data_IF_977182157644
#
_entry.id   IF_977182157644
#
_cell.length_a   1.000
_cell.length_b   1.000
_cell.length_c   1.000
_cell.angle_alpha   90.00
_cell.angle_beta   90.00
_cell.angle_gamma   90.00
#
_symmetry.space_group_name_H-M   'P 1'
#
loop_
_entity.id
_entity.type
_entity.pdbx_description
1 polymer ?
#
# COMPACT_ATOMS: atom_id res chain seq x y z
N UNK A 1 -30.52 50.95 20.82
CA UNK A 1 -30.76 50.64 19.77
C UNK A 1 -30.62 49.11 19.52
N UNK A 2 -31.33 48.08 20.33
CA UNK A 2 -31.17 46.82 19.60
C UNK A 2 -31.82 46.09 18.67
N UNK A 3 -30.87 45.07 17.97
CA UNK A 3 -31.28 44.33 16.91
C UNK A 3 -31.82 43.16 17.32
N UNK A 4 -32.65 42.71 17.56
CA UNK A 4 -33.02 41.19 17.76
C UNK A 4 -32.98 40.68 16.51
N UNK A 5 -32.52 39.62 15.93
CA UNK A 5 -32.69 38.83 14.88
C UNK A 5 -33.74 37.91 14.86
N UNK A 6 -34.88 38.11 14.80
CA UNK A 6 -36.30 37.40 14.90
C UNK A 6 -35.81 35.91 13.67
N UNK A 7 -35.45 35.24 14.31
CA UNK A 7 -35.65 33.61 13.60
C UNK A 7 -36.86 33.15 13.50
N UNK A 8 -37.96 34.02 13.09
CA UNK A 8 -39.46 33.36 13.16
C UNK A 8 -39.56 32.40 11.55
N UNK A 9 -39.85 31.35 12.02
CA UNK A 9 -40.84 30.18 11.57
C UNK A 9 -40.70 29.74 10.00
N UNK A 10 -40.02 28.79 9.59
CA UNK A 10 -40.07 28.66 8.34
C UNK A 10 -40.63 27.25 8.76
N UNK A 11 -42.07 27.10 8.19
CA UNK A 11 -42.98 25.38 8.42
C UNK A 11 -41.85 24.95 8.11
N UNK A 12 -42.38 23.07 8.65
CA UNK A 12 -41.24 22.03 8.64
C UNK A 12 -41.36 21.49 6.83
N UNK A 13 -42.23 21.41 6.11
CA UNK A 13 -42.83 21.13 5.18
C UNK A 13 -41.67 22.17 3.71
N UNK A 14 -41.33 22.98 4.32
CA UNK A 14 -40.21 24.02 3.34
C UNK A 14 -38.96 23.29 3.55
N UNK A 15 -38.83 22.92 4.83
CA UNK A 15 -37.66 22.22 5.04
C UNK A 15 -37.59 20.50 4.99
N UNK A 16 -38.14 20.12 4.58
CA UNK A 16 -38.59 19.01 4.09
C UNK A 16 -38.28 18.84 2.25
N UNK A 17 -39.00 20.09 2.00
CA UNK A 17 -38.44 20.55 0.23
C UNK A 17 -37.22 20.91 -0.17
N UNK A 18 -36.60 21.70 0.82
CA UNK A 18 -34.95 21.86 0.60
C UNK A 18 -34.02 21.39 0.62
N UNK A 19 -34.38 20.28 1.61
CA UNK A 19 -33.77 18.59 2.19
C UNK A 19 -33.62 17.95 0.61
N UNK A 20 -34.97 17.88 -0.04
CA UNK A 20 -35.19 16.86 -1.00
C UNK A 20 -34.34 17.26 -2.87
N UNK A 21 -34.06 18.39 -2.69
CA UNK A 21 -33.09 19.08 -3.66
C UNK A 21 -31.23 18.56 -3.88
N UNK A 22 -30.75 18.45 -2.92
CA UNK A 22 -29.44 18.09 -2.33
C UNK A 22 -29.87 16.73 -2.39
N UNK A 23 -29.60 15.88 -3.61
CA UNK A 23 -29.51 14.51 -3.80
C UNK A 23 -28.26 13.84 -3.02
N UNK A 24 -27.99 13.70 -1.71
CA UNK A 24 -26.90 13.27 -0.96
C UNK A 24 -26.10 12.18 -1.68
N UNK A 25 -25.03 12.68 -1.85
CA UNK A 25 -24.25 11.38 -2.58
C UNK A 25 -23.76 10.98 -1.28
N UNK A 26 -24.68 9.63 -1.43
CA UNK A 26 -23.91 8.49 -0.24
C UNK A 26 -22.70 7.82 -0.73
N UNK A 27 -21.75 7.93 0.25
CA UNK A 27 -20.50 7.05 -0.29
C UNK A 27 -21.09 5.65 -0.23
N UNK A 28 -20.88 5.29 -1.32
CA UNK A 28 -20.50 3.78 -1.87
C UNK A 28 -19.41 2.64 -1.46
N UNK A 29 -20.12 1.34 -0.76
CA UNK A 29 -19.37 0.24 -0.35
C UNK A 29 -18.25 -0.22 -1.44
N UNK A 30 -18.82 -0.30 -2.43
CA UNK A 30 -18.07 -0.95 -3.97
C UNK A 30 -16.62 -0.03 -3.59
N UNK A 31 -16.91 1.54 -3.87
CA UNK A 31 -16.12 2.59 -4.24
C UNK A 31 -14.97 2.84 -3.06
N UNK A 32 -15.66 2.34 -1.72
CA UNK A 32 -14.65 1.97 -0.73
C UNK A 32 -13.60 0.90 -0.84
N UNK A 33 -13.74 -0.43 -1.05
CA UNK A 33 -13.55 -1.32 -1.54
C UNK A 33 -12.08 -1.50 -2.23
N UNK A 34 -12.63 -0.79 -3.48
CA UNK A 34 -12.06 -0.65 -4.84
C UNK A 34 -10.60 0.57 -4.19
N UNK A 35 -11.59 1.81 -3.64
CA UNK A 35 -9.80 2.12 -2.98
C UNK A 35 -8.56 1.88 -2.33
N UNK A 36 -9.67 1.01 -1.24
CA UNK A 36 -8.67 -0.34 -0.12
C UNK A 36 -7.85 -1.10 -0.99
N UNK A 37 -8.51 -1.53 -2.11
CA UNK A 37 -7.59 -2.92 -2.43
C UNK A 37 -6.33 -1.88 -3.54
N UNK A 38 -5.99 -0.91 -4.08
CA UNK A 38 -5.59 -0.34 -5.01
C UNK A 38 -4.46 0.72 -4.05
N UNK A 39 -5.44 1.12 -2.85
CA UNK A 39 -4.79 2.56 -2.86
C UNK A 39 -4.83 2.77 -1.02
N UNK A 40 -5.32 1.61 -0.64
CA UNK A 40 -4.92 1.45 1.01
C UNK A 40 -4.24 1.43 1.82
N UNK A 41 -2.64 1.03 1.32
CA UNK A 41 -1.71 1.78 2.10
C UNK A 41 -1.67 2.95 2.20
N UNK A 42 -2.33 3.98 1.74
CA UNK A 42 -2.14 5.44 1.48
C UNK A 42 -2.88 6.37 1.94
N UNK A 43 -4.34 4.98 2.41
CA UNK A 43 -5.36 5.72 3.15
C UNK A 43 -6.21 6.46 2.59
N UNK A 44 -6.10 6.52 1.22
CA UNK A 44 -7.11 6.82 0.30
C UNK A 44 -8.57 6.64 0.69
N UNK A 45 -8.90 5.55 0.62
CA UNK A 45 -10.60 4.89 1.49
C UNK A 45 -10.84 5.54 2.03
N UNK A 46 -9.99 6.25 3.61
CA UNK A 46 -10.41 6.68 4.89
C UNK A 46 -10.41 8.14 4.04
N UNK A 47 -9.75 8.93 3.18
CA UNK A 47 -10.19 9.97 2.49
C UNK A 47 -11.51 10.03 1.83
N UNK A 48 -12.08 9.51 1.35
CA UNK A 48 -13.35 9.13 1.01
C UNK A 48 -14.40 9.04 1.73
N UNK A 49 -14.23 8.00 2.75
CA UNK A 49 -14.81 7.94 3.89
C UNK A 49 -15.31 9.33 5.01
N UNK A 50 -14.11 10.26 4.78
CA UNK A 50 -14.64 11.66 5.38
C UNK A 50 -13.51 11.19 7.04
N UNK A 51 -12.66 10.54 6.73
CA UNK A 51 -11.81 10.23 8.34
C UNK A 51 -10.31 10.53 8.18
N UNK A 52 -10.15 11.50 8.37
CA UNK A 52 -8.75 12.33 7.71
C UNK A 52 -7.51 11.37 8.67
N UNK A 53 -7.88 11.74 9.90
CA UNK A 53 -6.82 11.28 10.73
C UNK A 53 -6.44 9.78 10.91
N UNK A 54 -7.51 8.98 10.26
CA UNK A 54 -7.56 7.63 9.96
C UNK A 54 -6.44 7.32 8.39
N UNK A 55 -7.07 8.17 7.54
CA UNK A 55 -6.56 8.19 6.44
C UNK A 55 -4.96 8.60 6.81
N UNK A 56 -4.34 10.13 7.47
CA UNK A 56 -3.00 9.84 7.94
C UNK A 56 -2.27 9.32 8.63
N UNK A 57 -2.90 8.55 9.41
CA UNK A 57 -2.42 7.38 10.16
C UNK A 57 -1.70 5.98 9.23
N UNK A 58 -2.38 6.14 7.76
CA UNK A 58 -2.17 5.11 7.00
C UNK A 58 -0.81 5.42 6.36
N UNK A 59 -1.06 6.61 5.79
CA UNK A 59 0.03 7.27 5.02
C UNK A 59 1.11 7.45 5.60
N UNK A 60 1.35 7.68 7.25
CA UNK A 60 2.73 7.74 7.85
C UNK A 60 2.76 6.19 8.03
N UNK A 61 2.18 4.89 8.42
CA UNK A 61 2.76 3.80 8.99
C UNK A 61 2.86 2.76 8.17
N UNK A 62 1.55 2.82 6.88
CA UNK A 62 1.05 1.45 6.36
C UNK A 62 -0.26 0.66 6.46
N UNK A 63 -1.05 1.50 7.34
CA UNK A 63 -2.19 0.65 8.04
C UNK A 63 -1.55 0.22 9.32
N UNK A 64 -0.67 0.44 10.23
CA UNK A 64 -0.05 0.15 11.23
C UNK A 64 0.26 -1.16 10.61
N UNK A 65 1.62 -0.98 10.15
CA UNK A 65 2.65 -2.46 9.91
C UNK A 65 1.47 -3.42 9.06
N UNK A 66 0.52 -2.69 8.19
CA UNK A 66 -0.35 -3.96 7.41
C UNK A 66 -1.61 -4.64 8.57
N UNK A 67 -1.44 -4.11 9.82
CA UNK A 67 -2.38 -4.78 10.88
C UNK A 67 -4.26 -3.94 10.26
N UNK A 68 -3.99 -2.86 10.41
CA UNK A 68 -4.87 -1.70 10.07
C UNK A 68 -5.47 -1.97 8.49
N UNK A 69 -5.00 -2.37 7.76
CA UNK A 69 -4.90 -2.85 6.36
C UNK A 69 -6.06 -4.29 6.44
N UNK A 70 -5.74 -4.69 6.83
CA UNK A 70 -6.90 -6.25 7.78
C UNK A 70 -8.09 -5.76 7.96
N UNK A 71 -7.98 -4.99 9.05
CA UNK A 71 -8.93 -4.47 10.37
C UNK A 71 -10.00 -3.77 9.45
N UNK A 72 -9.45 -3.02 8.11
CA UNK A 72 -10.05 -2.43 7.55
C UNK A 72 -11.55 -2.75 6.35
N UNK A 73 -10.74 -4.60 6.00
CA UNK A 73 -11.63 -5.10 5.01
C UNK A 73 -12.99 -5.36 5.72
N UNK A 74 -12.72 -5.68 7.18
CA UNK A 74 -14.12 -6.31 8.49
C UNK A 74 -14.83 -4.86 8.72
N UNK A 75 -14.04 -4.12 8.69
CA UNK A 75 -14.68 -2.66 9.23
C UNK A 75 -15.20 -1.76 8.10
N UNK A 76 -14.81 -1.89 6.88
CA UNK A 76 -15.49 -1.51 5.77
C UNK A 76 -17.14 -0.93 5.97
N UNK A 77 -17.62 -2.00 6.32
CA UNK A 77 -19.06 -2.19 6.24
C UNK A 77 -19.94 -0.86 6.93
N UNK A 78 -18.93 -1.04 8.42
CA UNK A 78 -19.57 -0.06 9.38
C UNK A 78 -19.09 1.62 8.97
N UNK A 79 -17.85 1.75 8.45
CA UNK A 79 -17.35 2.97 7.91
C UNK A 79 -18.33 3.96 7.14
N UNK A 80 -18.40 3.26 6.27
CA UNK A 80 -19.86 3.51 4.90
C UNK A 80 -20.71 3.42 5.72
N UNK A 81 -21.94 3.29 6.66
CA UNK A 81 -22.82 3.70 7.36
C UNK A 81 -22.41 4.40 8.20
N UNK A 82 -21.38 4.87 8.82
CA UNK A 82 -21.16 6.09 9.75
C UNK A 82 -20.60 7.37 8.91
N UNK A 83 -20.46 7.20 7.19
CA UNK A 83 -19.80 8.08 6.79
C UNK A 83 -21.17 8.62 6.09
N UNK A 84 -22.18 7.82 5.57
CA UNK A 84 -23.48 8.47 5.48
C UNK A 84 -24.40 8.67 6.20
N UNK A 85 -24.27 9.03 7.63
CA UNK A 85 -24.95 9.03 8.77
C UNK A 85 -26.19 8.22 9.33
N UNK A 86 -25.77 6.87 8.64
CA UNK A 86 -27.05 5.84 9.17
C UNK A 86 -26.73 5.61 10.75
N UNK A 87 -25.20 5.31 11.45
CA UNK A 87 -24.96 5.06 12.80
C UNK A 87 -25.33 6.50 13.69
N UNK A 88 -26.29 6.42 14.10
CA UNK A 88 -25.80 7.53 15.13
C UNK A 88 -25.90 6.73 16.47
N UNK A 89 -25.04 7.76 17.44
CA UNK A 89 -25.08 6.89 18.99
C UNK A 89 -26.68 7.25 18.88
N UNK A 90 -26.80 6.10 20.37
CA UNK A 90 -28.03 6.50 21.06
C UNK A 90 -28.13 7.49 22.15
N UNK A 91 -28.61 8.15 22.38
CA UNK A 91 -29.06 9.47 23.70
C UNK A 91 -27.99 8.49 25.15
N UNK A 92 -28.33 7.36 25.38
CA UNK A 92 -28.24 6.60 26.37
C UNK A 92 -26.09 6.58 26.08
N UNK A 93 -26.09 5.99 24.68
CA UNK A 93 -24.33 5.99 24.33
C UNK A 93 -23.74 7.40 23.91
N UNK A 94 -24.68 8.64 24.03
CA UNK A 94 -23.78 9.75 23.93
C UNK A 94 -23.71 10.63 25.01
N UNK A 95 -24.27 9.79 26.69
CA UNK A 95 -24.06 9.82 27.69
C UNK A 95 -23.23 8.90 28.56
N UNK A 96 -22.95 7.82 27.80
CA UNK A 96 -22.01 7.35 28.78
C UNK A 96 -20.45 7.58 28.11
N UNK A 97 -20.36 8.50 27.21
CA UNK A 97 -19.28 8.21 26.20
C UNK A 97 -18.75 7.37 24.95
N UNK A 98 -17.68 7.40 24.22
CA UNK A 98 -17.66 6.08 23.23
C UNK A 98 -16.93 5.05 23.95
N UNK A 99 -17.09 4.15 23.88
CA UNK A 99 -16.45 3.17 24.46
C UNK A 99 -14.97 2.55 23.66
N UNK A 100 -14.16 2.64 24.89
CA UNK A 100 -12.71 2.02 24.20
C UNK A 100 -12.50 0.73 23.46
N UNK A 101 -12.24 0.29 22.52
CA UNK A 101 -11.87 -0.30 21.32
C UNK A 101 -10.32 -0.85 22.60
N UNK A 102 -9.85 -1.68 22.69
CA UNK A 102 -9.00 -2.87 22.74
C UNK A 102 -8.00 -2.36 21.69
N UNK A 103 -8.50 -2.40 20.24
CA UNK A 103 -7.02 -2.26 19.33
C UNK A 103 -7.13 -0.65 19.08
N UNK A 104 -8.07 -0.01 19.77
CA UNK A 104 -7.11 1.49 19.38
C UNK A 104 -6.22 1.93 20.77
N UNK A 105 -6.82 1.38 21.82
CA UNK A 105 -5.54 1.33 22.77
C UNK A 105 -4.60 1.26 22.59
N UNK A 106 -4.17 -0.51 22.83
CA UNK A 106 -2.32 -1.01 22.02
C UNK A 106 -2.21 -0.23 20.40
N UNK A 107 -2.82 0.07 19.48
CA UNK A 107 -3.09 0.20 18.40
C UNK A 107 -2.12 2.51 18.91
N UNK A 108 -2.98 2.68 19.99
CA UNK A 108 -2.07 4.07 20.39
C UNK A 108 -0.37 3.93 20.67
N UNK A 109 -0.63 3.15 22.08
CA UNK A 109 0.78 2.78 22.46
C UNK A 109 1.96 2.46 21.70
N UNK A 110 1.91 1.85 20.44
CA UNK A 110 2.45 1.92 19.45
C UNK A 110 3.06 2.47 18.49
N UNK A 111 1.96 3.46 17.72
CA UNK A 111 1.79 4.36 16.82
C UNK A 111 2.43 5.63 17.90
N UNK A 112 2.24 5.83 19.64
CA UNK A 112 2.68 6.70 20.21
C UNK A 112 4.52 6.85 19.93
N UNK A 113 4.60 5.82 20.30
CA UNK A 113 6.20 4.93 20.34
C UNK A 113 6.69 5.50 18.87
N UNK A 114 6.09 4.88 18.11
CA UNK A 114 6.96 5.18 16.53
C UNK A 114 6.84 6.73 16.72
N UNK A 115 5.32 7.55 16.47
CA UNK A 115 5.89 8.83 16.29
C UNK A 115 6.83 9.52 17.31
N UNK A 116 7.17 9.15 18.54
CA UNK A 116 8.47 9.97 19.23
C UNK A 116 9.43 9.69 18.89
N UNK A 117 10.09 8.66 18.36
CA UNK A 117 11.07 8.26 17.33
C UNK A 117 11.28 8.76 16.38
N UNK A 118 10.07 9.60 15.46
CA UNK A 118 10.72 10.32 14.53
C UNK A 118 10.77 11.65 14.87
N UNK A 119 10.15 11.96 16.27
CA UNK A 119 10.72 13.48 16.36
C UNK A 119 11.56 13.18 17.34
N UNK A 120 11.90 12.11 17.77
CA UNK A 120 13.70 12.38 18.41
C UNK A 120 14.64 12.43 17.53
N UNK A 121 14.54 11.25 16.41
CA UNK A 121 15.36 11.30 15.20
C UNK A 121 15.44 12.03 14.24
N UNK A 122 14.24 13.66 14.30
CA UNK A 122 14.17 14.69 13.53
C UNK A 122 15.84 15.55 13.89
N UNK A 123 16.06 15.36 15.49
CA UNK A 123 16.81 16.10 15.79
C UNK A 123 18.26 15.72 15.60
N UNK A 124 19.13 15.88 14.70
CA UNK A 124 20.62 15.42 14.59
C UNK A 124 21.29 15.30 16.28
N UNK A 125 22.13 14.20 15.98
CA UNK A 125 22.61 13.34 17.19
C UNK A 125 23.96 14.54 17.65
N UNK A 126 24.46 15.77 16.57
CA UNK A 126 25.63 16.32 16.44
C UNK A 126 25.23 17.42 17.69
N UNK A 127 23.79 17.72 17.45
CA UNK A 127 23.23 18.70 18.34
C UNK A 127 23.42 18.37 20.07
N UNK A 128 24.08 18.57 20.74
CA UNK A 128 24.35 18.35 22.45
C UNK A 128 23.44 19.13 22.81
N UNK A 129 22.13 18.65 22.83
CA UNK A 129 20.61 19.07 23.21
C UNK A 129 21.01 18.29 24.86
N UNK A 130 20.38 19.58 25.10
CA UNK A 130 19.96 19.13 26.94
C UNK A 130 19.07 18.48 26.84
N UNK A 131 18.52 17.27 27.20
CA UNK A 131 17.64 16.44 27.35
C UNK A 131 16.43 17.48 27.96
N UNK A 132 16.22 18.42 28.48
CA UNK A 132 15.30 18.96 29.06
C UNK A 132 14.65 19.34 27.34
N UNK A 133 15.33 19.73 26.76
CA UNK A 133 14.94 20.59 25.52
C UNK A 133 14.98 19.26 24.55
N UNK A 134 15.16 18.58 24.89
CA UNK A 134 14.96 17.16 23.90
C UNK A 134 13.39 16.21 24.26
N UNK A 135 12.71 16.74 25.64
CA UNK A 135 11.47 16.60 26.16
C UNK A 135 10.16 17.28 25.12
N UNK A 136 10.64 18.45 24.72
CA UNK A 136 9.51 18.78 23.55
C UNK A 136 8.83 17.62 22.43
N UNK A 137 10.00 17.35 21.73
CA UNK A 137 9.77 16.78 20.66
C UNK A 137 9.46 15.08 21.09
N UNK A 138 9.73 14.81 22.16
CA UNK A 138 9.06 13.46 22.99
C UNK A 138 7.62 13.48 23.07
N UNK A 139 7.34 14.56 23.99
CA UNK A 139 6.18 14.92 24.18
C UNK A 139 4.98 15.28 22.74
N UNK A 140 5.67 15.47 22.23
CA UNK A 140 4.60 16.17 21.10
C UNK A 140 4.72 14.90 19.96
N UNK A 141 5.50 13.93 19.89
CA UNK A 141 5.52 12.54 18.97
C UNK A 141 4.35 11.54 19.61
N UNK A 142 4.56 11.83 21.20
CA UNK A 142 3.53 11.01 21.94
C UNK A 142 2.21 11.48 21.86
N UNK A 143 1.39 12.83 22.09
CA UNK A 143 0.47 13.78 21.93
C UNK A 143 -0.20 13.29 20.48
N UNK A 144 0.71 13.58 19.53
CA UNK A 144 0.28 13.08 18.12
C UNK A 144 0.57 11.83 17.63
N UNK A 145 0.38 11.07 17.89
CA UNK A 145 0.67 9.31 17.94
C UNK A 145 -0.96 8.69 18.56
N UNK A 146 -1.06 9.74 19.94
CA UNK A 146 -2.58 9.47 20.64
C UNK A 146 -3.64 9.72 19.75
N UNK A 147 -3.56 11.34 19.19
CA UNK A 147 -4.44 11.83 18.53
C UNK A 147 -4.95 11.00 17.46
N UNK A 148 -3.72 11.14 17.08
CA UNK A 148 -4.26 10.60 15.64
C UNK A 148 -5.05 9.27 15.32
N UNK A 149 -4.56 8.29 16.24
CA UNK A 149 -5.29 6.72 16.71
C UNK A 149 -6.71 7.36 17.07
N UNK A 150 -6.89 8.05 18.17
CA UNK A 150 -8.00 7.73 19.10
C UNK A 150 -8.63 9.01 18.41
N UNK A 151 -8.69 10.22 17.69
CA UNK A 151 -9.44 11.51 16.90
C UNK A 151 -9.85 10.66 15.79
N UNK A 152 -10.84 9.78 15.79
CA UNK A 152 -11.37 9.45 14.28
C UNK A 152 -12.76 9.15 14.33
N UNK A 153 -13.60 9.42 12.79
CA UNK A 153 -14.80 9.65 13.14
C UNK A 153 -15.37 10.36 13.56
N UNK A 154 -16.51 10.39 14.34
CA UNK A 154 -17.28 10.87 15.27
C UNK A 154 -16.30 11.39 16.48
N UNK A 155 -15.76 9.97 17.09
CA UNK A 155 -15.12 10.39 18.52
C UNK A 155 -13.65 11.62 17.99
N UNK A 156 -13.48 12.87 19.06
CA UNK A 156 -12.36 13.67 19.23
C UNK A 156 -12.05 13.83 20.91
N UNK A 157 -10.68 14.01 20.55
CA UNK A 157 -10.32 14.99 21.84
C UNK A 157 -9.59 15.83 21.72
N UNK A 158 -9.20 16.67 22.94
CA UNK A 158 -8.43 18.28 22.91
C UNK A 158 -7.24 17.58 23.28
N UNK A 159 -6.75 18.20 21.67
CA UNK A 159 -4.99 17.73 21.53
C UNK A 159 -4.17 18.15 22.58
N UNK A 160 -4.49 19.43 23.03
CA UNK A 160 -3.89 20.41 24.33
C UNK A 160 -3.34 19.58 25.09
N UNK A 161 -4.53 18.94 25.65
CA UNK A 161 -4.91 18.47 27.04
C UNK A 161 -4.00 17.05 26.68
N UNK A 162 -4.23 16.48 25.81
CA UNK A 162 -3.02 15.39 25.97
C UNK A 162 -1.59 15.97 25.43
N UNK A 163 -1.34 16.81 24.95
CA UNK A 163 -0.09 17.20 24.90
C UNK A 163 0.50 17.90 26.71
N UNK A 164 -0.42 18.58 27.02
CA UNK A 164 -0.01 18.97 28.55
C UNK A 164 0.45 17.72 29.39
N UNK A 165 -0.56 16.59 28.74
CA UNK A 165 -0.27 15.46 30.05
C UNK A 165 0.57 14.74 29.58
N UNK A 166 1.39 14.53 27.85
CA UNK A 166 2.37 14.24 27.60
C UNK A 166 3.52 14.53 28.37
N UNK A 167 3.84 16.20 28.13
CA UNK A 167 4.83 16.87 29.06
C UNK A 167 4.86 16.73 30.64
N UNK A 168 3.84 16.73 31.02
CA UNK A 168 3.55 15.95 32.76
C UNK A 168 4.18 14.24 32.92
N UNK A 169 3.63 14.11 32.02
CA UNK A 169 4.29 12.31 31.94
C UNK A 169 6.24 12.30 31.71
N UNK A 170 6.86 13.57 30.88
CA UNK A 170 8.09 13.48 30.81
C UNK A 170 8.35 14.18 32.23
N UNK A 171 7.91 14.89 32.74
CA UNK A 171 8.21 15.31 34.56
C UNK A 171 8.67 14.01 35.15
N UNK A 172 7.78 13.33 35.12
CA UNK A 172 7.78 11.86 35.53
C UNK A 172 8.89 11.10 35.33
N UNK A 173 9.19 10.99 34.06
CA UNK A 173 10.41 10.25 33.46
C UNK A 173 11.24 10.50 34.24
N UNK A 174 11.71 12.19 33.82
CA UNK A 174 13.08 12.79 34.50
C UNK A 174 13.40 12.65 36.08
N UNK A 175 12.05 12.75 36.90
CA UNK A 175 12.23 11.92 38.11
C UNK A 175 12.62 10.59 38.32
N UNK A 176 11.77 9.79 37.34
CA UNK A 176 12.14 8.41 37.67
C UNK A 176 13.98 8.19 37.28
N UNK A 177 14.61 9.00 36.64
CA UNK A 177 15.86 8.53 36.03
C UNK A 177 16.83 9.71 37.43
N UNK A 178 16.22 10.59 37.88
CA UNK A 178 16.74 10.91 39.27
C UNK A 178 16.57 9.46 40.33
N UNK A 179 15.70 9.11 40.13
CA UNK A 179 15.46 7.84 41.09
C UNK A 179 15.80 6.16 41.00
N UNK A 180 16.17 6.65 39.66
CA UNK A 180 17.11 5.00 39.03
C UNK A 180 15.93 3.92 38.97
N UNK A 181 14.87 4.64 38.54
CA UNK A 181 13.70 3.28 38.47
C UNK A 181 13.66 3.80 36.71
N UNK A 182 14.17 1.83 36.95
CA UNK A 182 14.06 2.04 35.17
C UNK A 182 12.86 1.53 34.35
N UNK A 183 12.13 0.77 35.47
CA UNK A 183 11.04 0.45 34.95
C UNK A 183 10.01 1.00 34.65
N UNK A 184 9.80 2.61 34.61
CA UNK A 184 9.22 3.60 34.07
C UNK A 184 9.93 4.19 33.26
N UNK A 185 10.94 4.11 32.53
CA UNK A 185 11.60 4.56 31.25
C UNK A 185 10.45 4.65 29.96
N UNK A 186 10.05 5.70 29.58
CA UNK A 186 9.26 5.92 28.59
C UNK A 186 8.01 5.43 28.85
N UNK A 187 7.18 5.26 29.51
CA UNK A 187 6.09 4.43 29.84
C UNK A 187 5.02 5.90 30.27
N UNK A 188 5.42 6.48 31.35
CA UNK A 188 4.61 7.62 31.78
C UNK A 188 4.31 8.64 30.73
N UNK A 189 5.07 9.00 29.88
CA UNK A 189 5.05 9.66 28.74
C UNK A 189 3.71 9.60 27.38
N UNK A 190 3.62 8.29 27.65
CA UNK A 190 2.21 7.59 26.64
C UNK A 190 0.83 7.32 27.03
N UNK A 191 1.41 6.61 28.38
CA UNK A 191 0.05 5.91 29.33
C UNK A 191 -0.54 7.02 30.40
N UNK A 192 0.12 8.22 30.63
CA UNK A 192 -0.77 9.61 31.17
C UNK A 192 -1.44 9.59 30.57
N UNK A 193 -0.84 10.80 29.10
CA UNK A 193 -1.74 11.38 28.27
C UNK A 193 -2.63 10.33 27.61
N UNK A 194 -2.76 9.38 27.61
CA UNK A 194 -3.11 8.17 26.76
C UNK A 194 -4.65 8.50 28.04
N UNK A 195 -4.15 8.01 29.03
CA UNK A 195 -5.89 8.12 30.41
C UNK A 195 -6.65 9.21 30.07
N UNK A 196 -5.69 10.40 29.87
CA UNK A 196 -6.04 11.91 30.19
C UNK A 196 -6.94 11.83 28.83
N UNK A 197 -6.87 11.47 27.52
CA UNK A 197 -7.13 11.56 26.18
C UNK A 197 -8.39 10.78 26.24
N UNK A 198 -8.26 9.02 27.13
CA UNK A 198 -10.34 8.02 27.18
C UNK A 198 -10.77 9.26 28.35
N UNK A 199 -10.60 9.91 28.99
CA UNK A 199 -11.33 10.71 30.10
C UNK A 199 -11.93 11.63 29.48
N UNK A 200 -11.49 12.55 28.49
CA UNK A 200 -11.75 13.84 27.56
C UNK A 200 -11.88 13.64 26.21
N UNK A 201 -12.45 12.51 26.02
CA UNK A 201 -13.15 12.15 24.48
C UNK A 201 -14.60 12.41 24.93
N UNK A 202 -14.68 12.96 23.66
CA UNK A 202 -16.33 13.33 23.38
C UNK A 202 -16.78 13.04 21.73
N UNK A 203 -18.05 13.00 21.69
CA UNK A 203 -18.74 12.62 20.46
C UNK A 203 -18.87 13.49 19.74
N UNK A 204 -18.03 14.28 19.09
CA UNK A 204 -18.91 15.26 18.13
C UNK A 204 -20.04 15.64 18.03
N UNK A 205 -21.21 16.24 18.23
CA UNK A 205 -22.65 16.58 18.32
C UNK A 205 -22.66 17.49 16.48
N UNK A 206 -23.61 17.13 16.00
CA UNK A 206 -23.96 17.43 14.91
C UNK A 206 -24.88 18.91 15.15
N UNK A 207 -23.94 19.36 15.77
CA UNK A 207 -24.72 21.10 15.74
C UNK A 207 -24.66 21.71 14.21
N UNK A 208 -25.76 22.47 13.61
CA UNK A 208 -26.03 22.86 12.38
C UNK A 208 -24.15 23.90 12.38
N UNK A 209 -23.50 23.91 12.67
CA UNK A 209 -22.49 24.88 12.58
C UNK A 209 -21.50 24.00 11.82
N UNK A 210 -21.38 22.66 12.63
CA UNK A 210 -20.46 21.42 12.63
C UNK A 210 -21.05 20.78 10.80
N UNK A 211 -22.65 20.50 10.95
CA UNK A 211 -23.38 20.35 9.43
C UNK A 211 -22.80 21.18 8.36
N UNK A 212 -22.94 22.25 8.35
CA UNK A 212 -22.34 23.24 7.41
C UNK A 212 -21.08 23.24 6.98
N UNK A 213 -20.19 22.99 8.02
CA UNK A 213 -18.87 22.56 7.73
C UNK A 213 -18.56 21.15 7.35
N UNK A 214 -19.37 20.27 7.26
CA UNK A 214 -19.43 18.74 6.89
C UNK A 214 -19.95 19.21 5.41
N UNK A 215 -20.99 20.06 5.19
CA UNK A 215 -21.46 20.25 3.43
C UNK A 215 -20.62 21.32 2.93
N UNK A 216 -19.72 21.95 3.50
CA UNK A 216 -18.39 22.75 2.92
C UNK A 216 -17.20 21.99 2.83
N UNK A 217 -16.89 20.69 3.35
CA UNK A 217 -16.28 19.75 2.93
C UNK A 217 -16.45 18.58 2.19
N UNK A 218 -18.16 18.32 2.26
CA UNK A 218 -18.87 17.60 0.76
C UNK A 218 -18.49 18.45 -0.45
N UNK A 219 -18.40 19.77 -0.33
CA UNK A 219 -18.30 20.64 -2.19
C UNK A 219 -16.67 20.53 -2.17
N UNK A 220 -16.16 20.05 -1.00
CA UNK A 220 -14.82 20.23 -1.23
C UNK A 220 -14.51 18.96 -2.61
N UNK A 221 -14.12 19.06 -3.66
CA UNK A 221 -13.48 18.41 -4.67
C UNK A 221 -12.90 16.94 -3.74
N UNK A 222 -12.90 15.63 -4.15
CA UNK A 222 -12.42 14.30 -3.86
C UNK A 222 -10.44 15.01 -4.10
N UNK A 223 -10.22 15.37 -5.15
CA UNK A 223 -8.59 15.85 -5.35
C UNK A 223 -8.15 16.63 -4.31
N UNK A 224 -9.13 17.83 -3.79
CA UNK A 224 -8.53 18.60 -2.94
C UNK A 224 -8.70 17.67 -1.47
N UNK A 225 -9.56 17.31 -0.92
CA UNK A 225 -8.76 16.33 0.07
C UNK A 225 -8.17 15.25 -0.10
N UNK A 226 -7.98 14.84 -1.22
CA UNK A 226 -6.60 13.71 -1.39
C UNK A 226 -5.36 14.94 -1.52
N UNK A 227 -5.36 15.94 -1.92
CA UNK A 227 -3.92 16.79 -1.86
C UNK A 227 -3.68 17.38 -0.45
N UNK A 228 -4.94 17.73 -0.23
CA UNK A 228 -4.21 18.39 1.35
C UNK A 228 -3.87 17.00 2.00
N UNK A 229 -3.94 15.34 2.01
CA UNK A 229 -3.88 14.53 2.46
C UNK A 229 -2.50 14.12 2.37
N UNK A 230 -2.47 14.63 1.13
CA UNK A 230 -0.39 13.95 0.64
C UNK A 230 0.15 15.22 1.22
N UNK A 231 -0.65 16.36 1.71
CA UNK A 231 0.39 17.67 1.51
C UNK A 231 0.60 17.48 3.16
N UNK A 232 -0.01 16.68 3.64
CA UNK A 232 -0.12 16.14 5.48
C UNK A 232 1.05 15.41 5.93
N UNK A 233 0.96 14.58 4.70
CA UNK A 233 1.91 13.03 5.02
C UNK A 233 3.08 13.80 4.26
N UNK A 234 3.10 14.95 3.87
CA UNK A 234 4.75 15.10 3.03
C UNK A 234 5.87 15.88 4.41
N UNK A 235 4.43 16.68 5.00
CA UNK A 235 5.53 17.54 6.61
C UNK A 235 5.96 15.78 7.16
N UNK A 236 5.32 14.98 7.77
CA UNK A 236 6.21 13.87 8.28
C UNK A 236 6.92 12.97 7.01
N UNK A 237 6.66 12.85 6.16
CA UNK A 237 7.91 12.30 5.03
C UNK A 237 8.84 13.25 5.31
N UNK A 238 8.95 14.94 5.55
CA UNK A 238 10.55 15.31 5.66
C UNK A 238 10.75 15.27 6.91
N UNK A 239 10.32 14.77 7.77
CA UNK A 239 10.76 14.56 9.18
C UNK A 239 11.43 13.12 8.82
N UNK A 240 11.06 12.08 8.17
CA UNK A 240 11.50 10.83 8.18
C UNK A 240 12.59 11.07 7.07
N UNK A 241 12.30 12.06 6.35
CA UNK A 241 14.10 12.51 5.39
C UNK A 241 15.19 13.13 6.06
N UNK A 242 14.89 14.07 7.04
CA UNK A 242 15.64 14.76 7.99
C UNK A 242 16.34 13.52 8.77
N UNK A 243 15.29 12.54 9.80
CA UNK A 243 16.08 11.59 10.56
C UNK A 243 17.02 10.60 9.14
N UNK A 244 16.65 10.35 8.19
CA UNK A 244 17.58 9.35 7.59
C UNK A 244 18.61 9.96 6.95
N UNK A 245 18.74 11.10 7.05
CA UNK A 245 19.92 12.60 6.44
C UNK A 245 20.78 12.76 7.63
N UNK A 246 20.38 12.98 8.65
CA UNK A 246 21.33 12.64 9.75
C UNK A 246 21.70 12.24 10.71
N UNK A 247 20.49 10.86 10.62
CA UNK A 247 21.43 9.21 11.56
C UNK A 247 21.20 8.47 11.00
N UNK A 248 20.58 8.20 9.58
CA UNK A 248 21.16 6.75 8.68
C UNK A 248 22.77 6.86 8.46
N UNK A 249 23.35 5.12 9.30
CA UNK A 249 24.89 4.81 9.17
C UNK A 249 24.66 3.79 8.63
N UNK A 250 25.87 3.48 7.21
CA UNK A 250 26.09 2.56 6.51
C UNK A 250 27.36 1.56 7.40
N UNK A 251 27.55 0.75 7.92
CA UNK A 251 28.56 0.36 8.68
C UNK A 251 29.16 -0.79 7.90
N UNK A 252 30.20 -0.65 7.02
CA UNK A 252 31.15 -1.59 6.04
C UNK A 252 32.19 -2.29 6.67
N UNK A 253 32.72 -3.35 6.39
CA UNK A 253 33.96 -4.16 6.57
C UNK A 253 35.42 -3.84 6.20
N UNK A 254 36.30 -3.21 6.78
CA UNK A 254 37.58 -3.42 5.98
C UNK A 254 38.17 -5.05 5.73
N UNK A 255 38.78 -5.06 4.95
CA UNK A 255 39.46 -6.54 4.37
C UNK A 255 40.34 -6.76 5.53
N UNK A 256 40.32 -5.59 6.47
CA UNK A 256 41.58 -6.21 7.89
C UNK A 256 40.48 -7.03 8.93
N UNK A 257 39.31 -6.88 8.31
CA UNK A 257 38.42 -6.85 9.44
C UNK A 257 37.54 -5.70 10.46
N UNK A 258 38.31 -4.92 10.00
CA UNK A 258 37.60 -3.83 11.73
C UNK A 258 36.46 -3.11 10.35
N UNK A 259 35.51 -2.55 11.52
CA UNK A 259 34.02 -2.05 10.89
C UNK A 259 34.24 -0.55 10.84
N UNK A 260 33.79 0.15 9.59
CA UNK A 260 33.92 1.53 10.04
C UNK A 260 32.42 1.95 9.30
N UNK A 261 32.47 3.39 10.14
CA UNK A 261 30.71 3.55 9.93
C UNK A 261 30.65 4.61 9.82
N UNK A 262 29.69 5.03 8.02
CA UNK A 262 29.86 5.98 7.59
C UNK A 262 28.20 7.05 7.33
N UNK A 263 28.56 7.91 7.57
CA UNK A 263 26.81 8.65 7.56
C UNK A 263 26.37 8.63 5.82
N UNK A 264 24.73 7.65 5.73
CA UNK A 264 24.55 7.75 4.19
C UNK A 264 24.91 8.90 3.53
N UNK A 265 24.48 10.15 4.12
CA UNK A 265 24.29 11.82 3.19
C UNK A 265 25.63 12.00 2.62
N UNK A 266 26.55 11.31 3.42
CA UNK A 266 28.32 11.91 2.82
C UNK A 266 28.52 10.86 1.67
N UNK A 267 27.91 10.03 1.58
CA UNK A 267 27.92 8.55 0.46
C UNK A 267 26.83 8.78 -0.62
N UNK A 268 25.57 9.28 -0.67
CA UNK A 268 24.83 9.82 -1.73
C UNK A 268 25.38 9.86 -3.11
N UNK A 269 26.53 11.07 -3.00
CA UNK A 269 27.18 11.37 -4.38
C UNK A 269 28.07 10.22 -4.71
N UNK A 270 28.73 9.77 -3.55
CA UNK A 270 29.35 8.84 -4.21
C UNK A 270 28.61 7.45 -4.53
N UNK A 271 27.92 6.91 -4.40
CA UNK A 271 26.63 6.04 -4.69
C UNK A 271 26.23 6.60 -6.02
N UNK A 272 25.18 7.66 -6.21
CA UNK A 272 25.33 8.04 -7.97
C UNK A 272 26.22 8.59 -8.78
N UNK A 273 27.51 8.47 -8.30
CA UNK A 273 28.85 8.60 -9.46
C UNK A 273 29.27 6.90 -8.92
N UNK A 274 28.60 5.93 -8.49
CA UNK A 274 29.42 4.60 -8.28
C UNK A 274 28.96 4.24 -10.13
N UNK A 275 30.27 3.21 -11.02
CA UNK A 275 29.66 2.40 -11.51
C UNK A 275 29.03 1.80 -12.19
N UNK A 276 28.62 0.86 -11.40
CA UNK A 276 27.25 0.59 -11.40
C UNK A 276 26.02 1.33 -11.75
N UNK A 277 25.72 2.35 -11.20
CA UNK A 277 24.44 3.15 -10.83
C UNK A 277 24.54 4.03 -12.50
N UNK A 278 26.18 4.22 -12.93
CA UNK A 278 25.93 5.04 -13.95
C UNK A 278 26.14 3.96 -15.27
N UNK A 279 26.28 3.01 -15.18
CA UNK A 279 26.16 1.65 -15.82
C UNK A 279 24.51 1.27 -16.33
N UNK A 280 23.84 1.39 -15.05
CA UNK A 280 22.79 1.22 -14.74
C UNK A 280 22.02 2.28 -15.47
N UNK A 281 21.76 3.26 -15.70
CA UNK A 281 21.01 4.66 -16.34
C UNK A 281 21.80 4.48 -18.17
N UNK A 282 22.94 4.24 -18.01
CA UNK A 282 23.80 3.55 -19.23
C UNK A 282 22.58 2.83 -19.96
N UNK A 283 22.61 1.45 -19.70
CA UNK A 283 21.51 0.29 -20.09
C UNK A 283 20.41 0.78 -20.16
N UNK A 284 19.80 1.39 -19.15
CA UNK A 284 18.43 2.05 -19.39
C UNK A 284 17.61 2.74 -19.84
N UNK A 285 19.12 3.86 -20.68
CA UNK A 285 18.73 4.79 -21.79
C UNK A 285 18.69 3.70 -23.20
N UNK A 286 19.53 2.95 -23.66
CA UNK A 286 20.24 2.00 -24.36
C UNK A 286 18.62 0.80 -24.45
N UNK A 287 18.53 0.50 -23.47
CA UNK A 287 16.76 -0.29 -23.50
C UNK A 287 15.87 0.99 -23.70
N UNK A 288 15.70 2.05 -23.53
CA UNK A 288 14.63 2.65 -23.67
C UNK A 288 14.91 3.16 -25.53
N UNK A 289 15.55 3.29 -26.33
CA UNK A 289 16.09 3.38 -27.31
C UNK A 289 15.53 2.71 -28.34
N UNK A 290 15.85 1.03 -27.53
CA UNK A 290 15.70 0.24 -28.41
C UNK A 290 14.07 0.14 -28.53
N UNK A 291 13.59 -0.05 -27.44
CA UNK A 291 11.67 0.16 -27.11
C UNK A 291 11.28 0.91 -27.85
N UNK A 292 12.25 2.33 -27.94
CA UNK A 292 11.20 3.43 -29.12
C UNK A 292 11.61 2.91 -30.78
N UNK A 293 12.53 2.16 -31.30
CA UNK A 293 12.85 1.61 -32.23
C UNK A 293 11.71 0.52 -33.12
N UNK A 294 11.89 -0.81 -31.56
CA UNK A 294 11.44 -1.87 -32.36
C UNK A 294 9.80 -2.43 -31.77
N UNK A 295 9.35 -1.33 -30.75
CA UNK A 295 8.09 -1.28 -29.97
C UNK A 295 8.23 -2.22 -29.08
N UNK A 296 7.37 -2.01 -27.98
CA UNK A 296 7.19 -2.66 -26.59
C UNK A 296 7.08 -4.09 -26.54
N UNK A 297 6.59 -4.84 -27.30
CA UNK A 297 6.05 -5.66 -28.02
C UNK A 297 7.03 -6.90 -28.15
N UNK A 298 8.41 -6.18 -29.20
CA UNK A 298 9.44 -7.37 -29.63
C UNK A 298 10.42 -7.07 -28.22
N UNK A 299 10.45 -6.24 -27.38
CA UNK A 299 11.31 -6.08 -26.24
C UNK A 299 11.04 -7.44 -25.51
N UNK A 300 9.28 -7.01 -24.81
CA UNK A 300 9.03 -8.03 -23.73
C UNK A 300 9.05 -9.64 -24.65
N UNK A 301 8.61 -9.73 -26.14
CA UNK A 301 9.01 -10.90 -26.23
C UNK A 301 10.89 -11.43 -26.07
N UNK A 302 11.54 -10.58 -26.31
CA UNK A 302 12.67 -11.09 -26.08
C UNK A 302 13.27 -11.14 -24.56
N UNK A 303 12.72 -10.35 -24.02
CA UNK A 303 12.57 -10.72 -22.36
C UNK A 303 12.05 -11.40 -21.85
N UNK A 304 10.65 -11.72 -22.23
CA UNK A 304 10.63 -13.22 -21.79
C UNK A 304 10.93 -14.60 -22.45
N UNK A 305 11.52 -14.45 -23.99
CA UNK A 305 12.57 -15.64 -24.18
C UNK A 305 13.94 -15.91 -23.61
N UNK A 306 14.32 -14.75 -22.80
CA UNK A 306 15.34 -14.41 -22.39
C UNK A 306 15.74 -15.26 -20.99
N UNK A 307 14.39 -15.17 -20.53
CA UNK A 307 13.62 -15.77 -18.99
C UNK A 307 13.82 -17.37 -19.30
N UNK A 308 13.73 -17.78 -20.21
CA UNK A 308 13.39 -19.38 -20.54
C UNK A 308 12.27 -19.84 -19.36
N UNK A 309 11.13 -19.10 -19.83
CA UNK A 309 9.63 -19.13 -18.39
C UNK A 309 9.52 -20.86 -18.30
N UNK A 310 9.30 -21.33 -20.08
CA UNK A 310 9.07 -22.46 -19.78
C UNK A 310 10.21 -24.11 -19.13
N UNK A 311 11.48 -23.52 -19.17
CA UNK A 311 12.59 -24.18 -19.01
C UNK A 311 13.06 -24.89 -20.16
N UNK A 312 12.73 -24.61 -21.45
CA UNK A 312 13.33 -25.83 -22.55
C UNK A 312 14.87 -25.78 -22.69
N UNK A 313 15.03 -24.35 -23.01
CA UNK A 313 16.65 -24.16 -23.31
C UNK A 313 17.53 -24.50 -21.99
N UNK A 314 17.12 -24.91 -20.73
CA UNK A 314 17.61 -25.31 -19.76
C UNK A 314 17.67 -26.66 -19.85
N UNK A 315 16.51 -27.19 -19.87
CA UNK A 315 16.50 -28.78 -20.40
C UNK A 315 17.18 -29.38 -21.49
N UNK A 316 17.45 -28.80 -22.62
CA UNK A 316 18.16 -28.97 -23.62
C UNK A 316 19.90 -29.16 -22.99
N UNK A 317 20.07 -27.95 -22.39
CA UNK A 317 21.17 -27.26 -21.82
C UNK A 317 21.92 -28.82 -20.88
N UNK A 318 20.68 -29.07 -20.05
CA UNK A 318 21.56 -30.34 -18.64
C UNK A 318 20.95 -31.65 -19.57
N UNK A 319 20.86 -31.95 -20.93
CA UNK A 319 21.21 -33.36 -21.78
C UNK A 319 22.32 -32.70 -22.32
N UNK A 320 22.87 -32.11 -22.85
CA UNK A 320 23.66 -32.03 -23.66
C UNK A 320 23.40 -31.57 -25.09
N UNK A 321 22.23 -31.41 -25.36
CA UNK A 321 21.92 -30.97 -26.62
C UNK A 321 21.25 -29.92 -27.04
N UNK A 322 21.78 -29.37 -28.25
CA UNK A 322 21.19 -28.15 -29.30
C UNK A 322 19.93 -28.08 -28.95
N UNK A 323 19.33 -26.69 -28.69
CA UNK A 323 17.93 -26.16 -28.50
C UNK A 323 17.15 -26.56 -29.86
N UNK A 324 15.74 -27.23 -29.94
CA UNK A 324 15.59 -27.87 -31.06
C UNK A 324 15.76 -29.53 -31.25
N UNK A 325 16.67 -30.23 -31.12
CA UNK A 325 16.74 -31.02 -30.77
C UNK A 325 15.66 -32.66 -31.11
N UNK A 326 15.99 -33.66 -32.21
CA UNK A 326 14.49 -34.55 -32.23
C UNK A 326 14.10 -34.74 -30.94
N UNK A 327 13.07 -35.15 -31.15
CA UNK A 327 12.69 -36.57 -29.67
C UNK A 327 13.42 -37.72 -29.43
N UNK A 328 13.73 -38.53 -30.47
CA UNK A 328 14.45 -39.57 -30.79
C UNK A 328 15.80 -39.38 -30.53
N UNK A 329 16.39 -37.81 -30.39
CA UNK A 329 17.97 -37.64 -29.55
C UNK A 329 17.87 -37.56 -28.63
N UNK A 330 16.38 -36.71 -28.36
CA UNK A 330 16.08 -36.29 -26.59
C UNK A 330 16.24 -37.53 -25.77
N UNK A 331 15.82 -38.94 -26.18
CA UNK A 331 15.62 -40.02 -25.81
C UNK A 331 16.44 -40.96 -25.33
N UNK A 332 17.73 -40.82 -26.87
CA UNK A 332 19.10 -41.14 -26.46
C UNK A 332 19.77 -40.62 -25.69
N UNK A 333 19.98 -39.51 -25.47
CA UNK A 333 20.77 -38.40 -24.85
C UNK A 333 20.08 -38.99 -23.60
N UNK A 334 19.06 -38.81 -22.75
CA UNK A 334 18.58 -38.96 -21.52
C UNK A 334 18.62 -40.57 -21.15
N UNK A 335 18.73 -41.78 -22.23
CA UNK A 335 19.05 -42.99 -21.98
C UNK A 335 20.32 -42.93 -21.53
N UNK A 336 21.65 -42.46 -22.86
CA UNK A 336 22.90 -42.30 -22.04
C UNK A 336 23.58 -41.97 -20.62
N UNK A 337 22.71 -40.58 -20.65
CA UNK A 337 23.00 -39.77 -19.33
C UNK A 337 22.58 -40.63 -18.19
N UNK A 338 21.64 -41.26 -17.95
CA UNK A 338 20.66 -41.72 -16.59
C UNK A 338 21.18 -43.35 -16.80
N UNK A 339 22.33 -43.61 -17.37
CA UNK A 339 22.78 -44.52 -17.56
C UNK A 339 24.56 -44.78 -16.76
N UNK A 340 25.11 -43.19 -16.90
CA UNK A 340 25.60 -43.27 -16.81
C UNK A 340 25.83 -42.67 -14.98
N UNK A 341 24.75 -41.93 -14.49
CA UNK A 341 24.21 -41.28 -13.45
C UNK A 341 23.34 -42.00 -12.95
N UNK A 342 23.18 -43.18 -12.76
CA UNK A 342 22.08 -44.40 -12.56
C UNK A 342 23.18 -44.09 -10.54
N UNK A 343 22.19 -44.22 -9.37
CA UNK A 343 22.41 -44.31 -8.15
C UNK A 343 23.48 -45.76 -8.08
N UNK A 344 22.58 -46.95 -8.40
CA UNK A 344 23.54 -48.28 -8.84
C UNK A 344 24.89 -48.25 -9.08
N UNK A 345 25.12 -47.55 -10.21
CA UNK A 345 26.34 -47.60 -11.10
C UNK A 345 27.11 -46.25 -10.38
N UNK A 346 27.33 -45.29 -10.42
CA UNK A 346 27.77 -43.99 -9.60
C UNK A 346 28.00 -44.26 -8.14
N UNK A 347 29.29 -43.76 -7.88
CA UNK A 347 29.62 -43.61 -6.30
C UNK A 347 30.15 -42.54 -6.09
N UNK A 348 30.02 -41.08 -7.05
CA UNK A 348 29.72 -39.97 -6.49
C UNK A 348 28.89 -39.70 -5.61
N UNK A 349 29.21 -38.46 -4.77
CA UNK A 349 27.92 -37.75 -4.08
C UNK A 349 26.98 -37.08 -4.33
N UNK A 350 27.93 -36.08 -6.08
CA UNK A 350 27.08 -35.46 -6.59
C UNK A 350 25.84 -36.26 -7.67
N UNK A 351 26.11 -37.63 -7.73
CA UNK A 351 25.19 -38.70 -8.60
C UNK A 351 23.71 -38.64 -8.40
N UNK A 352 22.91 -38.24 -7.52
CA UNK A 352 22.31 -38.63 -7.01
C UNK A 352 21.24 -36.98 -7.98
N UNK A 353 21.43 -36.06 -7.17
CA UNK A 353 21.58 -34.89 -7.68
C UNK A 353 21.34 -34.86 -9.03
N UNK A 354 22.88 -34.93 -9.74
CA UNK A 354 22.54 -34.90 -11.67
C UNK A 354 21.71 -35.66 -12.26
N UNK A 355 21.38 -37.32 -11.71
CA UNK A 355 20.27 -38.02 -11.79
C UNK A 355 19.27 -37.17 -11.89
N UNK A 356 18.53 -36.55 -10.56
CA UNK A 356 17.49 -36.14 -10.69
C UNK A 356 17.35 -35.18 -11.32
N UNK A 357 18.06 -34.13 -11.83
CA UNK A 357 18.09 -32.94 -12.79
C UNK A 357 17.82 -33.49 -14.63
N UNK A 358 19.03 -34.31 -14.63
CA UNK A 358 18.40 -34.99 -16.14
C UNK A 358 17.11 -35.84 -16.13
N UNK A 359 16.61 -36.34 -15.16
CA UNK A 359 15.05 -36.72 -15.23
C UNK A 359 14.03 -35.75 -15.05
N UNK A 360 14.45 -34.62 -14.42
CA UNK A 360 13.68 -33.29 -14.75
C UNK A 360 13.46 -32.48 -15.94
N UNK A 361 14.79 -32.38 -16.52
CA UNK A 361 15.05 -31.86 -17.63
C UNK A 361 14.98 -32.60 -18.98
N UNK A 362 13.99 -34.20 -18.59
CA UNK A 362 13.62 -34.89 -19.69
C UNK A 362 12.12 -34.59 -19.84
N UNK A 363 11.23 -34.78 -18.34
CA UNK A 363 10.22 -34.68 -17.98
C UNK A 363 9.61 -33.63 -18.32
N UNK A 364 10.28 -32.35 -18.58
CA UNK A 364 9.51 -31.36 -19.05
C UNK A 364 10.03 -31.29 -20.37
N UNK A 365 11.25 -31.60 -21.34
CA UNK A 365 10.43 -31.39 -22.65
C UNK A 365 9.29 -32.11 -23.18
N UNK A 366 9.02 -33.67 -22.64
CA UNK A 366 7.88 -34.40 -23.04
C UNK A 366 6.58 -33.92 -22.79
N UNK A 367 6.71 -32.85 -21.77
CA UNK A 367 5.72 -32.02 -21.43
C UNK A 367 5.40 -31.09 -22.10
N UNK A 368 6.19 -30.50 -22.99
CA UNK A 368 6.22 -29.32 -23.62
C UNK A 368 5.70 -29.99 -25.08
N UNK A 369 6.23 -30.97 -25.36
CA UNK A 369 5.76 -31.56 -26.90
C UNK A 369 4.42 -31.93 -26.83
N UNK A 370 4.19 -32.40 -25.84
CA UNK A 370 2.59 -33.30 -25.69
C UNK A 370 1.80 -31.96 -25.51
N UNK A 371 2.10 -30.68 -24.99
CA UNK A 371 1.43 -29.49 -25.32
C UNK A 371 1.25 -28.58 -26.28
N UNK A 372 2.30 -28.85 -27.17
CA UNK A 372 2.21 -28.22 -28.51
C UNK A 372 1.49 -29.09 -29.81
N UNK A 373 1.67 -30.47 -29.40
CA UNK A 373 0.56 -31.50 -30.51
C UNK A 373 -0.88 -31.43 -29.73
N UNK A 374 -1.03 -31.18 -28.46
CA UNK A 374 -2.57 -30.70 -28.02
C UNK A 374 -2.71 -29.63 -28.52
N UNK A 375 -2.18 -27.96 -28.51
CA UNK A 375 -1.94 -26.51 -28.98
C UNK A 375 -2.81 -26.97 -30.40
N UNK A 376 -1.45 -27.60 -31.08
CA UNK A 376 -1.99 -27.50 -32.52
C UNK A 376 -2.96 -28.49 -33.46
N UNK A 377 -3.59 -29.86 -32.32
CA UNK A 377 -4.83 -30.21 -32.68
C UNK A 377 -6.02 -29.73 -32.25
N UNK A 378 -6.10 -28.46 -31.45
CA UNK A 378 -7.57 -27.41 -31.49
C UNK A 378 -7.11 -25.91 -32.25
N UNK A 379 -6.77 -26.02 -33.05
CA UNK A 379 -6.82 -25.13 -33.64
C UNK A 379 -7.53 -24.92 -35.29
N UNK A 380 -8.61 -24.51 -35.00
CA UNK A 380 -9.44 -25.10 -36.20
C UNK A 380 -9.17 -24.00 -37.79
N UNK A 381 -9.39 -25.27 -38.35
CA UNK A 381 -9.14 -25.25 -40.24
C UNK A 381 -9.22 -23.75 -40.69
N UNK A 382 -8.79 -22.85 -41.21
CA UNK A 382 -9.63 -21.51 -41.65
C UNK A 382 -10.12 -22.00 -42.53
N UNK A 383 -11.28 -21.60 -42.13
CA UNK A 383 -12.51 -21.88 -43.29
C UNK A 383 -12.51 -21.22 -44.83
N UNK A 384 -11.86 -21.69 -45.84
CA UNK A 384 -11.52 -21.11 -46.81
C UNK A 384 -12.77 -21.44 -47.80
N UNK A 385 -14.18 -21.73 -47.86
CA UNK A 385 -15.10 -22.40 -48.09
C UNK A 385 -17.04 -21.93 -47.94
N UNK A 386 -16.71 -20.57 -47.63
CA UNK A 386 -18.20 -20.08 -46.85
C UNK A 386 -18.34 -18.60 -47.59
N UNK A 387 -17.86 -18.28 -48.81
CA UNK A 387 -17.70 -16.58 -49.23
C UNK A 387 -18.77 -16.99 -50.59
N UNK A 388 -18.29 -18.02 -51.24
CA UNK A 388 -19.44 -17.98 -52.87
C UNK A 388 -20.77 -18.24 -52.83
N UNK A 389 -21.36 -18.25 -51.48
CA UNK A 389 -22.66 -18.73 -51.45
C UNK A 389 -23.98 -17.94 -50.91
N UNK A 390 -23.15 -17.06 -50.51
CA UNK A 390 -24.09 -15.80 -50.23
C UNK A 390 -24.28 -15.38 -50.93
N UNK A 391 -23.34 -14.79 -51.61
CA UNK A 391 -23.56 -13.53 -52.74
C UNK A 391 -24.78 -13.94 -54.15
N UNK A 392 -24.63 -15.27 -54.23
CA UNK A 392 -25.64 -16.02 -55.12
C UNK A 392 -27.03 -15.67 -55.04
N UNK A 393 -27.23 -15.38 -53.16
CA UNK A 393 -28.59 -15.82 -52.88
C UNK A 393 -29.38 -14.52 -52.63
N UNK A 394 -28.33 -13.46 -52.47
CA UNK A 394 -28.62 -11.92 -52.20
C UNK A 394 -28.68 -11.74 -53.93
N UNK A 395 -27.84 -11.52 -54.97
CA UNK A 395 -28.71 -10.95 -56.13
C UNK A 395 -30.06 -11.67 -56.92
N UNK A 396 -30.20 -12.98 -55.98
CA UNK A 396 -31.25 -13.28 -56.96
C UNK A 396 -32.68 -13.12 -56.11
N UNK A 397 -32.57 -12.55 -54.99
CA UNK A 397 -33.55 -12.16 -54.48
C UNK A 397 -33.75 -10.61 -54.83
N UNK A 398 -32.74 -10.16 -55.35
CA UNK A 398 -32.65 -8.47 -55.93
C UNK A 398 -33.49 -8.18 -56.74
N UNK A 399 -33.09 -9.32 -57.94
CA UNK A 399 -34.27 -9.19 -59.50
C UNK A 399 -35.57 -9.69 -59.29
N UNK A 400 -36.05 -10.26 -57.84
CA UNK A 400 -37.60 -10.80 -58.16
C UNK A 400 -38.20 -9.47 -57.50
N UNK A 401 -37.73 -8.40 -56.60
CA UNK A 401 -38.77 -7.13 -56.53
C UNK A 401 -38.79 -5.86 -57.01
N UNK A 402 -37.82 -6.32 -58.49
CA UNK A 402 -38.16 -5.23 -59.83
C UNK A 402 -39.00 -5.29 -60.62
N UNK A 403 -39.36 -6.34 -60.65
CA UNK A 403 -41.12 -6.69 -61.56
C UNK A 403 -42.31 -6.14 -60.92
N UNK A 404 -42.47 -6.11 -59.81
CA UNK A 404 -43.63 -5.70 -59.69
C UNK A 404 -44.37 -4.42 -59.65
N UNK A 405 -43.18 -3.56 -59.56
CA UNK A 405 -43.32 -2.04 -59.94
C UNK A 405 -43.32 -1.40 -61.14
N UNK A 406 -44.11 -2.07 -62.27
CA UNK A 406 -44.08 -1.42 -63.43
C UNK A 406 -45.57 -1.63 -63.48
#
# INVERSE_FOLDING_TARGET
MGSECNCNFLAPEARAAESSGLQQRMASLWVAYTLWLFFGFFGIHHVYLGRENQALLWLISGGCFGVGWIRDFFMMHEYTFEANGTLEPTPEEKERGPLGSWAMFFGSIIFAGYCRGFFMGAVPEELEVSEWVMALPRALGAAVGIYLVNSNGKIRGPFWITLAAALLGIGVVLVSEILEIESLKGWPETVIPLTVFYRNRYWVAEDDTCRASRERARRTSFCWKTTKHFAKGAFFGLLLASFAFYNATITMQNEDGTEYTLKLRDHLINIYRSPAVQEFFLVMGQLYEHIKLHGWQTVWDEFVKSLDVEGKEHSYKVLGLVPGASPSEVKRAFRSLARKHHPDKCRQPDCEEKFREIREAFENLQNLEKQEQQQQSREPEPNHHRSSSRTRKRQKKRGRQTRDDL
#
